data_IF_578979065106
#
_entry.id   IF_578979065106
#
_cell.length_a   1.000
_cell.length_b   1.000
_cell.length_c   1.000
_cell.angle_alpha   90.00
_cell.angle_beta   90.00
_cell.angle_gamma   90.00
#
_symmetry.space_group_name_H-M   'P 1'
#
loop_
_entity.id
_entity.type
_entity.pdbx_description
1 polymer ?
#
# COMPACT_ATOMS: atom_id res chain seq x y z
N UNK A 1 -3.60 17.22 4.39
CA UNK A 1 -3.99 16.00 4.15
C UNK A 1 -3.25 14.94 4.75
N UNK A 2 -4.22 14.46 5.51
CA UNK A 2 -3.69 13.29 6.05
C UNK A 2 -4.02 11.73 6.04
N UNK A 3 -2.86 11.34 6.02
CA UNK A 3 -2.31 9.75 5.14
C UNK A 3 -2.13 8.51 6.92
N UNK A 4 -2.85 7.96 6.60
CA UNK A 4 -3.28 6.96 7.12
C UNK A 4 -2.64 5.60 7.02
N UNK A 5 -1.10 4.90 7.39
CA UNK A 5 -0.76 3.67 7.63
C UNK A 5 -1.51 2.34 8.56
N UNK A 6 -2.44 1.36 8.08
CA UNK A 6 -2.74 0.52 9.06
C UNK A 6 -2.12 -0.71 8.09
N UNK A 7 -2.47 -1.92 9.07
CA UNK A 7 -2.25 -3.26 8.46
C UNK A 7 -1.04 -3.81 9.44
N UNK A 8 0.01 -3.86 9.03
CA UNK A 8 0.96 -4.02 10.05
C UNK A 8 1.25 -3.83 11.56
N UNK A 9 2.15 -4.49 12.01
CA UNK A 9 2.93 -4.45 13.42
C UNK A 9 3.55 -3.18 13.96
N UNK A 10 3.07 -2.53 15.09
CA UNK A 10 3.42 -1.43 15.33
C UNK A 10 5.10 -1.11 15.37
N UNK A 11 5.85 -1.63 15.17
CA UNK A 11 7.48 -1.24 14.67
C UNK A 11 7.91 -1.64 13.47
N UNK A 12 6.85 -2.44 12.59
CA UNK A 12 7.00 -2.26 11.04
C UNK A 12 6.45 -1.34 10.48
N UNK A 13 5.13 -0.88 11.47
CA UNK A 13 4.67 0.58 10.59
C UNK A 13 5.56 1.68 10.59
N UNK A 14 5.93 1.71 12.56
CA UNK A 14 7.44 2.60 12.60
C UNK A 14 8.30 2.63 11.59
N UNK A 15 9.00 2.10 10.84
CA UNK A 15 10.01 1.44 10.23
C UNK A 15 9.52 2.39 8.85
N UNK A 16 8.56 1.51 8.21
CA UNK A 16 7.54 1.92 7.13
C UNK A 16 7.58 3.79 7.13
N UNK A 17 7.07 4.18 8.33
CA UNK A 17 6.66 5.53 8.29
C UNK A 17 8.05 6.42 8.21
N UNK A 18 8.99 6.09 8.68
CA UNK A 18 10.48 6.52 8.44
C UNK A 18 11.56 6.26 7.51
N UNK A 19 11.05 5.38 6.65
CA UNK A 19 11.05 5.47 5.50
C UNK A 19 10.59 6.04 4.21
N UNK A 20 9.22 6.19 4.44
CA UNK A 20 8.59 7.43 3.35
C UNK A 20 8.38 8.66 3.90
N UNK A 21 8.51 9.24 5.56
CA UNK A 21 8.88 10.21 5.65
C UNK A 21 9.75 11.38 5.22
N UNK A 22 10.68 11.16 4.77
CA UNK A 22 11.53 11.94 4.04
C UNK A 22 11.30 12.44 2.32
N UNK A 23 10.92 11.73 1.81
CA UNK A 23 10.03 11.41 0.63
C UNK A 23 8.34 12.51 0.50
N UNK A 24 7.65 11.92 1.81
CA UNK A 24 6.69 13.08 2.11
C UNK A 24 7.03 14.74 2.34
N UNK A 25 8.14 15.01 3.02
CA UNK A 25 8.58 16.14 3.84
C UNK A 25 9.27 16.55 2.28
N UNK A 26 9.82 15.80 0.97
CA UNK A 26 10.65 16.62 0.16
C UNK A 26 9.45 17.25 -0.99
N UNK A 27 8.46 16.21 -0.83
CA UNK A 27 7.19 16.53 -1.81
C UNK A 27 6.09 16.71 -1.43
N UNK A 28 5.27 16.58 -0.34
CA UNK A 28 3.91 16.93 -0.02
C UNK A 28 4.49 17.74 1.63
N UNK A 29 5.12 18.70 1.88
CA UNK A 29 5.09 19.08 3.27
C UNK A 29 4.16 19.42 3.88
N UNK A 30 2.37 19.65 3.78
CA UNK A 30 1.98 19.94 4.29
C UNK A 30 0.66 18.65 4.63
N UNK A 31 1.23 17.28 4.44
CA UNK A 31 0.89 15.93 4.69
C UNK A 31 1.62 15.42 6.05
N UNK A 32 0.46 15.20 7.02
CA UNK A 32 0.88 14.55 7.83
C UNK A 32 0.37 12.84 7.69
N UNK A 33 1.57 11.91 8.32
CA UNK A 33 1.58 10.69 8.60
C UNK A 33 0.85 10.09 9.74
N UNK A 34 0.16 9.37 9.69
CA UNK A 34 -0.49 8.76 10.87
C UNK A 34 -0.02 7.49 11.05
N UNK A 35 0.59 7.12 12.17
CA UNK A 35 0.62 5.21 12.45
C UNK A 35 0.14 5.24 13.52
N UNK A 36 -1.74 4.54 13.75
CA UNK A 36 -1.87 3.90 14.74
C UNK A 36 -1.07 2.94 15.52
N UNK A 37 -0.76 3.49 16.68
CA UNK A 37 -0.08 2.35 17.64
C UNK A 37 -0.52 1.28 18.25
N UNK A 38 -1.82 1.30 18.18
CA UNK A 38 -3.12 0.54 19.24
C UNK A 38 -3.17 -0.85 17.92
N UNK A 39 -3.23 -2.03 18.87
CA UNK A 39 -3.68 -3.07 17.70
C UNK A 39 -5.53 -2.83 17.27
N UNK A 40 -5.80 -3.59 16.43
CA UNK A 40 -7.40 -3.30 16.09
C UNK A 40 -8.32 -4.12 16.89
N UNK A 41 -7.77 -5.37 17.80
CA UNK A 41 -8.40 -5.76 19.22
C UNK A 41 -8.71 -5.18 19.90
N UNK A 42 -8.82 -3.71 20.03
CA UNK A 42 -8.44 -2.78 21.52
C UNK A 42 -9.23 -1.34 21.13
N UNK A 43 -10.11 -1.98 19.67
CA UNK A 43 -10.87 -0.65 19.64
C UNK A 43 -11.98 -0.79 18.69
N UNK A 44 -13.29 -0.68 19.89
CA UNK A 44 -14.66 -0.99 19.18
C UNK A 44 -14.79 0.20 18.21
N UNK A 45 -14.32 1.22 18.14
CA UNK A 45 -15.01 2.69 17.47
C UNK A 45 -13.18 3.28 16.86
N UNK A 46 -12.32 2.86 16.22
CA UNK A 46 -11.51 3.75 15.27
C UNK A 46 -12.17 4.66 14.58
N UNK A 47 -11.24 5.65 14.48
CA UNK A 47 -11.85 7.33 13.41
C UNK A 47 -10.76 7.71 13.26
N UNK A 48 -10.89 8.00 12.00
CA UNK A 48 -9.42 8.65 11.34
C UNK A 48 -9.53 9.93 11.37
N UNK A 49 -8.03 10.43 11.90
CA UNK A 49 -7.77 11.66 12.15
C UNK A 49 -8.48 12.87 11.83
N UNK A 50 -8.98 12.61 10.50
CA UNK A 50 -9.89 13.51 9.61
C UNK A 50 -10.92 12.77 8.51
N UNK A 51 -12.04 13.33 7.78
CA UNK A 51 -12.78 12.25 6.96
C UNK A 51 -12.43 12.67 5.49
N UNK A 52 -11.15 13.34 5.60
CA UNK A 52 -10.60 13.56 4.51
C UNK A 52 -9.17 12.78 4.60
N UNK A 53 -9.21 11.83 5.58
CA UNK A 53 -7.70 11.30 5.48
C UNK A 53 -7.83 9.97 4.48
N UNK A 54 -6.40 9.64 3.95
CA UNK A 54 -6.51 9.28 2.94
C UNK A 54 -5.87 7.65 3.86
N UNK A 55 -6.83 6.35 3.83
CA UNK A 55 -5.96 5.14 4.29
C UNK A 55 -5.18 4.28 3.64
N UNK A 56 -4.37 3.73 3.62
CA UNK A 56 -3.36 2.56 3.37
C UNK A 56 -3.59 1.73 4.01
N UNK A 57 -3.82 0.55 3.56
CA UNK A 57 -3.81 -0.86 4.44
C UNK A 57 -2.78 -1.85 3.97
N UNK A 58 -2.13 -1.51 4.44
CA UNK A 58 -0.47 -2.21 4.46
C UNK A 58 -0.44 -3.72 4.07
N UNK A 59 -0.04 -5.05 3.81
CA UNK A 59 -0.02 -6.28 3.79
C UNK A 59 0.89 -6.92 3.52
N UNK A 60 1.34 -8.09 4.48
CA UNK A 60 2.43 -8.43 4.68
C UNK A 60 2.29 -9.69 4.74
N UNK A 61 2.74 -10.95 4.43
CA UNK A 61 2.84 -12.20 4.99
C UNK A 61 3.07 -12.29 6.24
N UNK A 62 3.97 -11.76 7.42
CA UNK A 62 3.90 -11.80 8.31
C UNK A 62 2.77 -10.91 9.48
N UNK A 63 2.12 -9.94 8.68
CA UNK A 63 0.97 -9.22 9.50
C UNK A 63 -0.07 -9.45 9.01
N UNK A 64 -0.82 -10.73 8.13
CA UNK A 64 -1.82 -11.10 7.72
C UNK A 64 -2.90 -10.92 8.53
N UNK A 65 -3.01 -11.57 9.72
CA UNK A 65 -3.83 -11.72 10.36
C UNK A 65 -4.41 -10.15 11.31
N UNK A 66 -3.60 -9.11 11.47
CA UNK A 66 -3.20 -7.87 11.98
C UNK A 66 -3.91 -6.89 10.64
N UNK A 67 -3.65 -6.98 9.13
CA UNK A 67 -4.03 -6.79 8.06
C UNK A 67 -5.80 -6.76 7.97
N UNK A 68 -5.94 -8.38 8.32
CA UNK A 68 -7.41 -8.59 7.97
C UNK A 68 -8.48 -8.03 9.00
N UNK A 69 -7.80 -7.54 10.22
CA UNK A 69 -8.37 -7.15 11.57
C UNK A 69 -9.39 -5.59 11.21
N UNK A 70 -8.17 -5.17 10.79
CA UNK A 70 -8.08 -3.68 10.41
C UNK A 70 -9.29 -3.29 8.90
N UNK A 71 -9.17 -4.67 8.09
CA UNK A 71 -10.15 -4.74 6.78
C UNK A 71 -11.25 -4.68 7.19
N UNK A 72 -11.93 -5.73 8.27
CA UNK A 72 -12.73 -5.77 9.15
C UNK A 72 -13.45 -4.69 9.81
N UNK A 73 -12.46 -3.84 10.56
CA UNK A 73 -13.16 -2.21 10.87
C UNK A 73 -13.48 -1.46 9.42
N UNK A 74 -12.69 -1.39 8.81
CA UNK A 74 -13.04 -0.40 8.01
C UNK A 74 -14.02 -0.46 6.79
N UNK A 75 -14.25 -1.62 6.49
CA UNK A 75 -15.60 -2.19 6.40
C UNK A 75 -16.93 -1.88 6.61
N UNK A 76 -16.18 -2.17 7.77
CA UNK A 76 -17.85 -2.02 9.15
C UNK A 76 -18.26 -0.57 9.25
N UNK A 77 -17.12 -0.10 9.12
CA UNK A 77 -17.27 1.50 9.26
C UNK A 77 -17.50 2.32 7.68
N UNK A 78 -17.78 1.87 6.90
CA UNK A 78 -17.79 2.14 5.58
C UNK A 78 -16.40 2.89 5.25
N UNK A 79 -15.83 2.98 5.79
CA UNK A 79 -14.54 4.18 5.59
C UNK A 79 -13.75 3.92 4.13
N UNK A 80 -13.51 4.37 3.01
CA UNK A 80 -12.85 4.07 1.91
C UNK A 80 -11.38 4.11 2.31
N UNK A 81 -10.41 2.93 1.63
CA UNK A 81 -8.88 2.79 2.07
C UNK A 81 -8.32 1.93 0.53
N UNK A 82 -7.52 1.92 0.63
CA UNK A 82 -6.37 1.33 -0.34
C UNK A 82 -5.65 0.68 -0.13
N UNK A 83 -5.82 -1.13 -1.08
CA UNK A 83 -4.97 -2.30 -0.19
C UNK A 83 -3.67 -1.98 -0.75
N UNK A 84 -2.42 -1.99 -0.06
CA UNK A 84 -1.12 -2.10 -0.61
C UNK A 84 -0.07 -3.21 -0.26
N UNK A 85 0.45 -4.25 -1.59
CA UNK A 85 0.95 -5.60 -1.15
C UNK A 85 2.24 -5.21 -0.69
N UNK A 86 3.51 -5.46 -0.57
CA UNK A 86 4.34 -5.92 -0.70
C UNK A 86 5.56 -6.34 1.17
N UNK A 87 6.99 -6.32 0.57
CA UNK A 87 7.55 -6.23 1.84
C UNK A 87 8.60 -5.93 1.41
N UNK A 88 9.24 -5.10 2.61
CA UNK A 88 10.61 -3.83 2.52
C UNK A 88 10.49 -3.17 1.33
N UNK A 89 11.58 -2.99 1.05
CA UNK A 89 12.10 -2.06 -0.04
C UNK A 89 10.47 -1.36 -1.08
N UNK A 90 10.08 -2.72 -1.55
CA UNK A 90 8.74 -3.22 -2.42
C UNK A 90 7.54 -2.04 -1.97
N UNK A 91 7.27 -2.81 -0.36
CA UNK A 91 5.99 -1.85 0.22
C UNK A 91 6.34 -0.39 0.28
N UNK A 92 7.41 0.03 0.90
CA UNK A 92 8.07 1.67 0.45
C UNK A 92 7.55 2.06 -0.77
N UNK A 93 7.84 1.37 -1.56
CA UNK A 93 7.46 1.81 -2.99
C UNK A 93 6.48 2.21 -3.46
N UNK A 94 5.37 1.22 -2.78
CA UNK A 94 3.94 1.14 -3.44
C UNK A 94 3.36 2.07 -2.95
N UNK A 95 3.62 2.13 -1.67
CA UNK A 95 3.24 3.32 -0.77
C UNK A 95 3.18 4.61 -1.33
N UNK A 96 4.64 5.23 -1.96
CA UNK A 96 4.79 6.09 -2.48
C UNK A 96 4.34 6.54 -3.77
N UNK A 97 4.24 5.46 -4.32
CA UNK A 97 3.38 5.39 -5.70
C UNK A 97 2.09 6.14 -4.85
N UNK A 98 0.99 5.07 -4.18
CA UNK A 98 -0.20 5.54 -3.51
C UNK A 98 -0.33 7.10 -3.28
N UNK A 99 0.51 7.37 -2.75
CA UNK A 99 0.27 8.59 -2.11
C UNK A 99 0.64 10.10 -2.87
N UNK A 100 1.88 9.69 -3.65
CA UNK A 100 1.82 10.93 -4.82
C UNK A 100 1.21 10.94 -5.74
N UNK A 101 0.81 12.45 -6.24
CA UNK A 101 0.27 12.70 -7.49
C UNK A 101 0.77 12.14 -8.46
N UNK A 102 0.03 11.79 -9.82
CA UNK A 102 0.73 11.48 -10.89
C UNK A 102 1.63 11.98 -11.70
N UNK A 103 1.65 13.17 -11.39
CA UNK A 103 2.93 13.95 -12.21
C UNK A 103 4.51 13.80 -11.15
N UNK A 104 4.34 13.05 -9.90
CA UNK A 104 5.63 12.97 -9.30
C UNK A 104 5.83 11.38 -9.47
N UNK A 105 4.59 10.69 -9.83
CA UNK A 105 5.39 9.43 -9.96
C UNK A 105 5.99 8.71 -11.01
N UNK A 106 5.86 9.72 -12.33
CA UNK A 106 6.69 9.42 -12.89
C UNK A 106 8.48 9.66 -12.80
N UNK A 107 8.80 10.41 -11.55
CA UNK A 107 10.14 10.83 -11.19
C UNK A 107 10.05 9.33 -10.36
N UNK A 108 9.20 8.56 -9.17
CA UNK A 108 9.42 7.23 -8.37
C UNK A 108 9.33 6.16 -9.09
N UNK A 109 9.07 5.92 -10.87
CA UNK A 109 9.31 5.17 -11.62
C UNK A 109 10.26 4.97 -12.36
N UNK A 110 11.19 6.40 -12.26
CA UNK A 110 12.10 6.15 -13.30
C UNK A 110 13.43 5.51 -12.79
N UNK A 111 13.28 5.04 -11.19
CA UNK A 111 14.46 4.53 -10.53
C UNK A 111 14.06 2.98 -10.82
N UNK A 112 13.32 2.58 -11.45
CA UNK A 112 12.58 1.01 -11.20
C UNK A 112 11.98 0.49 -12.66
N UNK A 113 12.91 -0.41 -12.67
CA UNK A 113 12.43 -1.66 -14.27
C UNK A 113 11.28 -2.12 -13.55
N UNK A 114 10.13 -1.30 -14.22
CA UNK A 114 8.83 -1.96 -13.97
C UNK A 114 8.43 -3.00 -15.01
N UNK A 115 9.27 -4.56 -14.31
CA UNK A 115 8.52 -5.48 -14.80
C UNK A 115 7.33 -5.65 -14.24
N UNK A 116 6.12 -5.90 -14.71
CA UNK A 116 4.85 -5.92 -14.59
C UNK A 116 4.89 -7.74 -14.31
N UNK A 117 4.36 -8.04 -13.42
CA UNK A 117 4.56 -9.28 -12.54
C UNK A 117 2.95 -9.39 -12.27
N UNK A 118 2.02 -9.79 -13.29
CA UNK A 118 0.96 -9.98 -12.94
C UNK A 118 1.19 -12.03 -12.71
N UNK A 119 0.72 -11.86 -11.30
CA UNK A 119 0.68 -13.38 -10.87
C UNK A 119 -0.35 -14.22 -11.47
N UNK A 120 0.20 -15.54 -12.57
CA UNK A 120 -0.73 -16.16 -12.51
C UNK A 120 -1.76 -16.67 -11.63
N UNK A 121 -3.12 -16.63 -11.51
CA UNK A 121 -3.96 -17.14 -10.34
C UNK A 121 -3.65 -18.86 -10.07
N UNK A 122 -3.26 -19.40 -11.40
CA UNK A 122 -3.25 -20.71 -11.35
C UNK A 122 -1.84 -21.54 -10.96
N UNK A 123 -0.19 -20.76 -11.64
CA UNK A 123 0.81 -21.62 -11.58
C UNK A 123 1.91 -20.20 -10.62
N UNK A 124 1.22 -19.28 -10.42
CA UNK A 124 2.23 -18.15 -9.47
C UNK A 124 3.21 -17.89 -10.31
N UNK A 125 3.02 -17.75 -12.02
CA UNK A 125 4.24 -17.67 -13.08
C UNK A 125 4.12 -16.53 -13.53
N UNK A 126 4.97 -15.40 -13.37
CA UNK A 126 4.28 -14.36 -14.18
C UNK A 126 4.75 -14.32 -15.51
N UNK A 127 5.64 -15.74 -15.99
CA UNK A 127 6.17 -15.25 -17.56
C UNK A 127 4.70 -15.88 -18.28
N UNK A 128 3.81 -16.94 -17.27
CA UNK A 128 2.46 -17.30 -17.88
C UNK A 128 1.79 -16.09 -19.00
N UNK A 129 1.26 -15.55 -18.07
CA UNK A 129 0.37 -14.21 -18.32
C UNK A 129 1.16 -13.49 -20.10
N UNK A 130 2.18 -13.41 -19.51
CA UNK A 130 3.29 -13.07 -21.29
C UNK A 130 2.87 -13.79 -22.03
N UNK A 131 2.72 -14.97 -21.76
CA UNK A 131 2.93 -15.63 -23.12
C UNK A 131 1.81 -16.04 -23.67
N UNK A 132 0.55 -15.86 -22.73
CA UNK A 132 -0.74 -16.24 -23.35
C UNK A 132 -0.98 -14.47 -24.20
N UNK A 133 -0.99 -13.57 -23.51
CA UNK A 133 -0.70 -11.85 -24.57
C UNK A 133 -0.08 -12.17 -25.83
N UNK A 134 1.10 -12.98 -25.46
CA UNK A 134 1.86 -12.69 -27.03
C UNK A 134 1.51 -13.39 -27.70
N UNK A 135 0.83 -14.79 -27.23
CA UNK A 135 0.41 -15.58 -28.52
C UNK A 135 -1.22 -15.48 -28.80
N UNK A 136 -2.05 -14.41 -28.44
CA UNK A 136 -3.32 -13.81 -28.81
C UNK A 136 -2.71 -12.73 -29.78
N UNK A 137 -1.79 -12.06 -29.29
CA UNK A 137 -1.07 -10.96 -30.92
C UNK A 137 -0.40 -11.45 -31.65
N UNK A 138 0.12 -12.76 -31.61
CA UNK A 138 0.51 -13.64 -33.33
C UNK A 138 -0.42 -14.16 -33.99
N UNK A 139 -1.70 -14.42 -33.36
CA UNK A 139 -3.07 -15.08 -33.82
C UNK A 139 -3.88 -14.27 -34.31
N UNK A 140 -3.39 -12.81 -34.88
CA UNK A 140 -3.93 -12.11 -35.71
C UNK A 140 -3.20 -11.64 -37.40
#
# INVERSE_FOLDING_TARGET
MDIVLLGLSPPRLQHLAAAIGPALTQFAPNWTLHTPLDTPLSLPAWTPPCLSSRILLCISPEDAANAQAWRAILLAQGLPFQVIHGIGQELVKQCLLAILPPTLQGLARQELPVRWQGMCETCSDPDCEQRLFSGLLQGR
#
